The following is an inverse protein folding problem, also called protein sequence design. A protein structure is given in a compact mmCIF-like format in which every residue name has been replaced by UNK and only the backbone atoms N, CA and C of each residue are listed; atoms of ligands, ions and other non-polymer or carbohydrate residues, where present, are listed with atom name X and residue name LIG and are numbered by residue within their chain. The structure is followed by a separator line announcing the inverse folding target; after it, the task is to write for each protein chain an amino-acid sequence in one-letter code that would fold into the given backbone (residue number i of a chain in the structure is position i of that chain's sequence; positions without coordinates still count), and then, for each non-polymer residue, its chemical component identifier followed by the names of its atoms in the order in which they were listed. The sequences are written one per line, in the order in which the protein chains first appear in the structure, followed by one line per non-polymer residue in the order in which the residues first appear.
data_IF_894976847155
#
_entry.id   IF_894976847155
#
_cell.length_a   1.000
_cell.length_b   1.000
_cell.length_c   1.000
_cell.angle_alpha   90.00
_cell.angle_beta   90.00
_cell.angle_gamma   90.00
#
_symmetry.space_group_name_H-M   'P 1'
#
loop_
_entity.id
_entity.type
_entity.pdbx_description
1 polymer ?
#
# COMPACT_ATOMS: atom_id res chain seq x y z
N UNK A 1 -15.65 3.79 -20.16
CA UNK A 1 -15.27 2.41 -19.63
C UNK A 1 -13.89 1.15 -19.85
N UNK A 2 -13.95 1.62 -20.65
CA UNK A 2 -12.59 0.37 -21.41
C UNK A 2 -11.33 0.85 -20.71
N UNK A 3 -11.01 2.04 -20.63
CA UNK A 3 -9.76 2.51 -20.02
C UNK A 3 -9.70 2.35 -18.57
N UNK A 4 -10.77 2.90 -17.91
CA UNK A 4 -11.22 2.40 -16.20
C UNK A 4 -10.80 0.77 -16.26
N UNK A 5 -11.73 -0.27 -16.57
CA UNK A 5 -11.34 -1.42 -16.45
C UNK A 5 -9.75 -1.92 -17.02
N UNK A 6 -9.20 -1.57 -18.04
CA UNK A 6 -7.55 -1.73 -18.49
C UNK A 6 -6.95 -1.48 -16.93
N UNK A 7 -6.77 0.36 -16.36
CA UNK A 7 -6.05 0.17 -14.98
C UNK A 7 -6.81 -0.13 -13.80
N UNK A 8 -8.03 -0.47 -13.68
CA UNK A 8 -8.23 -1.62 -12.78
C UNK A 8 -7.77 -2.95 -12.71
N UNK A 9 -7.45 -3.46 -13.80
CA UNK A 9 -6.82 -4.85 -13.98
C UNK A 9 -6.06 -4.98 -13.54
N UNK A 10 -4.60 -3.85 -14.09
CA UNK A 10 -3.34 -3.62 -13.58
C UNK A 10 -3.27 -3.61 -12.24
N UNK A 11 -4.40 -2.79 -11.69
CA UNK A 11 -3.47 -2.37 -10.12
C UNK A 11 -4.69 -3.23 -9.23
N UNK A 12 -5.48 -4.02 -9.69
CA UNK A 12 -6.05 -4.99 -8.95
C UNK A 12 -5.17 -6.20 -7.63
N UNK A 13 -4.27 -6.54 -8.11
CA UNK A 13 -2.86 -7.36 -7.46
C UNK A 13 -2.22 -6.56 -6.33
N UNK A 14 -1.63 -5.61 -6.62
CA UNK A 14 -0.97 -4.77 -5.55
C UNK A 14 -2.19 -3.81 -5.10
N UNK A 15 -3.38 -3.95 -5.28
CA UNK A 15 -4.71 -3.33 -4.64
C UNK A 15 -5.20 -4.46 -3.15
N UNK A 16 -5.36 -5.71 -3.73
CA UNK A 16 -5.30 -6.39 -2.96
C UNK A 16 -4.70 -6.66 -1.90
N UNK A 17 -2.77 -6.99 -2.36
CA UNK A 17 -2.26 -6.91 -1.46
C UNK A 17 -1.85 -5.79 -0.30
N UNK A 18 -1.73 -4.64 -0.57
CA UNK A 18 -2.15 -3.63 0.18
C UNK A 18 -3.30 -3.23 1.44
N UNK A 19 -4.85 -3.91 1.02
CA UNK A 19 -5.55 -4.09 2.03
C UNK A 19 -5.26 -5.31 2.42
N UNK A 20 -5.47 -6.75 1.82
CA UNK A 20 -5.01 -7.26 2.69
C UNK A 20 -3.51 -7.51 4.02
N UNK A 21 -2.63 -6.04 3.59
CA UNK A 21 -1.57 -6.18 4.24
C UNK A 21 -2.04 -5.16 5.51
N UNK A 22 -3.24 -4.44 5.61
CA UNK A 22 -3.68 -3.65 6.52
C UNK A 22 -4.60 -3.98 7.29
N UNK A 23 -5.56 -4.95 6.86
CA UNK A 23 -6.69 -5.89 7.26
C UNK A 23 -6.25 -6.92 7.46
N UNK A 24 -6.52 -7.62 9.21
CA UNK A 24 -6.42 -8.98 9.33
C UNK A 24 -7.08 -9.91 9.26
N UNK A 25 -8.63 -9.28 8.97
CA UNK A 25 -9.57 -10.22 8.51
C UNK A 25 -9.77 -10.39 6.99
N UNK A 26 -9.43 -11.59 6.59
CA UNK A 26 -9.70 -11.62 5.46
C UNK A 26 -10.74 -11.28 4.52
N UNK A 27 -11.91 -11.65 5.01
CA UNK A 27 -13.24 -11.44 4.14
C UNK A 27 -13.65 -10.02 4.37
N UNK A 28 -12.68 -9.00 5.36
CA UNK A 28 -13.23 -8.04 5.56
C UNK A 28 -12.02 -7.51 4.64
N UNK A 29 -11.26 -7.50 4.60
CA UNK A 29 -10.29 -7.15 3.77
C UNK A 29 -11.09 -7.37 1.93
N UNK A 30 -11.13 -8.21 1.79
CA UNK A 30 -12.15 -8.83 0.69
C UNK A 30 -12.89 -7.63 0.11
N UNK A 31 -14.16 -7.35 1.29
CA UNK A 31 -15.57 -6.41 1.05
C UNK A 31 -14.76 -5.15 1.07
N UNK A 32 -13.63 -4.62 1.74
CA UNK A 32 -12.84 -2.79 1.55
C UNK A 32 -12.47 -3.22 0.06
N UNK A 33 -11.88 -4.45 -0.56
CA UNK A 33 -11.14 -4.06 -2.00
C UNK A 33 -12.40 -4.04 -2.48
N UNK A 34 -13.38 -4.22 -2.72
CA UNK A 34 -14.51 -4.53 -3.69
C UNK A 34 -15.10 -2.78 -3.19
N UNK A 35 -15.61 -2.53 -2.06
CA UNK A 35 -15.77 -0.57 -1.46
C UNK A 35 -14.59 0.31 -2.62
N UNK A 36 -13.29 -0.39 -2.03
CA UNK A 36 -12.28 0.58 -3.05
C UNK A 36 -12.87 0.78 -4.70
N UNK A 37 -13.01 -0.52 -5.20
CA UNK A 37 -13.50 -0.60 -6.69
C UNK A 37 -14.59 0.18 -6.84
N UNK A 38 -15.83 -0.51 -6.40
CA UNK A 38 -16.68 0.85 -6.52
C UNK A 38 -16.67 1.99 -6.39
N UNK A 39 -15.96 2.66 -5.36
CA UNK A 39 -15.91 4.29 -4.93
C UNK A 39 -14.81 4.33 -6.34
N UNK A 40 -13.74 3.64 -6.60
CA UNK A 40 -13.08 4.18 -8.05
C UNK A 40 -13.70 4.01 -9.13
N UNK A 41 -15.01 3.20 -9.13
CA UNK A 41 -15.66 3.50 -10.65
C UNK A 41 -16.46 4.95 -10.61
N UNK A 42 -17.28 5.70 -9.41
CA UNK A 42 -18.01 6.19 -9.30
C UNK A 42 -17.02 7.48 -9.14
N UNK A 43 -15.84 7.73 -9.13
CA UNK A 43 -15.24 9.01 -9.14
C UNK A 43 -14.27 8.89 -10.40
N UNK A 44 -13.99 7.84 -11.05
CA UNK A 44 -12.88 7.81 -12.18
C UNK A 44 -12.77 8.89 -12.59
N UNK A 45 -14.19 9.89 -13.16
CA UNK A 45 -13.97 10.68 -14.05
C UNK A 45 -13.51 12.28 -13.30
N UNK A 46 -13.44 12.32 -11.91
CA UNK A 46 -12.97 13.52 -11.29
C UNK A 46 -11.40 13.18 -11.14
N UNK A 47 -10.67 11.94 -11.42
CA UNK A 47 -9.11 11.97 -11.97
C UNK A 47 -9.02 12.51 -13.02
N UNK A 48 -8.45 13.54 -13.02
CA UNK A 48 -7.92 14.61 -14.44
C UNK A 48 -6.43 13.99 -14.75
N UNK A 49 -5.88 13.02 -14.47
CA UNK A 49 -4.82 12.62 -14.65
C UNK A 49 -4.58 10.93 -14.45
N UNK A 50 -4.29 10.47 -15.64
CA UNK A 50 -4.79 9.14 -15.73
C UNK A 50 -3.30 8.19 -15.01
N UNK A 51 -2.06 9.13 -15.15
CA UNK A 51 -1.58 8.46 -15.26
C UNK A 51 -0.76 8.31 -13.21
N UNK A 52 -2.00 8.95 -12.55
CA UNK A 52 -2.27 8.99 -11.18
C UNK A 52 -2.99 7.73 -10.51
N UNK A 53 -3.14 7.06 -11.72
CA UNK A 53 -4.82 6.38 -10.94
C UNK A 53 -3.87 5.58 -10.18
N UNK A 54 -2.88 4.37 -9.72
CA UNK A 54 -2.35 3.73 -9.38
C UNK A 54 -2.22 4.69 -7.51
N UNK A 55 -1.67 5.59 -7.48
CA UNK A 55 -1.67 5.86 -6.49
C UNK A 55 -3.42 6.65 -5.95
N UNK A 56 -3.80 7.17 -6.70
CA UNK A 56 -4.92 8.05 -6.38
C UNK A 56 -6.01 6.21 -6.24
N UNK A 57 -5.87 5.30 -6.37
CA UNK A 57 -6.44 3.90 -6.07
C UNK A 57 -6.45 3.42 -4.86
N UNK A 58 -4.81 3.44 -4.29
CA UNK A 58 -4.18 3.01 -2.89
C UNK A 58 -4.66 4.62 -2.01
N UNK A 59 -4.81 5.65 -2.45
CA UNK A 59 -5.58 6.35 -1.19
C UNK A 59 -6.88 6.16 -1.15
N UNK A 60 -8.22 5.76 -2.08
CA UNK A 60 -9.24 5.30 -1.73
C UNK A 60 -9.03 4.34 -0.58
N UNK A 61 -7.97 3.08 -0.97
CA UNK A 61 -7.88 2.13 -0.17
C UNK A 61 -7.49 2.17 1.27
N UNK A 62 -6.66 3.38 1.35
CA UNK A 62 -6.30 3.71 3.05
C UNK A 62 -7.36 4.69 3.84
N UNK A 63 -7.65 5.46 2.76
CA UNK A 63 -9.13 5.96 3.40
C UNK A 63 -9.98 4.69 4.26
N UNK A 64 -10.10 4.13 3.14
CA UNK A 64 -11.36 3.01 3.90
C UNK A 64 -10.65 1.83 4.92
N UNK A 65 -9.34 1.91 4.61
CA UNK A 65 -8.69 0.54 5.88
C UNK A 65 -8.82 1.74 6.79
N UNK A 66 -8.66 2.83 6.88
CA UNK A 66 -8.42 3.55 8.17
C UNK A 66 -9.74 4.16 8.70
N UNK A 67 -11.09 4.30 8.02
CA UNK A 67 -12.60 4.15 7.89
C UNK A 67 -13.00 2.77 8.88
N UNK A 68 -12.49 1.84 8.52
CA UNK A 68 -12.60 0.06 8.99
C UNK A 68 -12.23 0.46 10.29
N UNK A 69 -10.89 0.63 10.48
CA UNK A 69 -9.95 0.72 11.90
C UNK A 69 -10.87 1.69 12.77
N UNK A 70 -11.60 2.79 12.08
CA UNK A 70 -12.36 4.16 13.05
C UNK A 70 -13.77 3.16 13.80
N UNK A 71 -14.15 2.45 12.89
CA UNK A 71 -15.43 1.28 13.20
C UNK A 71 -15.34 0.55 14.62
N UNK A 72 -14.27 -0.21 13.93
CA UNK A 72 -14.14 -1.11 15.01
C UNK A 72 -13.59 -0.44 16.26
N UNK A 73 -12.64 0.39 16.65
CA UNK A 73 -12.06 1.30 17.65
C UNK A 73 -13.53 1.51 18.53
N UNK A 74 -14.69 2.12 17.82
CA UNK A 74 -15.98 2.22 18.26
C UNK A 74 -16.89 1.84 18.94
N UNK A 75 -16.19 -0.05 18.18
CA UNK A 75 -17.33 -1.28 18.47
C UNK A 75 -16.72 -1.56 19.87
N UNK A 76 -15.42 -1.59 20.10
CA UNK A 76 -14.88 -2.59 20.86
C UNK A 76 -14.11 -1.60 21.93
N UNK A 77 -13.93 0.00 21.97
CA UNK A 77 -13.58 0.76 22.85
C UNK A 77 -11.93 0.51 22.78
N UNK A 78 -11.39 0.75 21.86
CA UNK A 78 -10.12 -0.01 21.54
C UNK A 78 -9.19 1.04 21.02
N UNK A 79 -8.52 1.95 21.38
CA UNK A 79 -7.25 3.04 21.01
C UNK A 79 -6.59 2.60 19.64
N UNK A 80 -6.65 3.59 18.33
CA UNK A 80 -6.00 3.65 17.48
C UNK A 80 -4.78 3.04 17.51
N UNK A 81 -4.27 2.84 18.54
CA UNK A 81 -2.85 2.66 18.58
C UNK A 81 -2.35 0.91 18.89
N UNK A 82 -3.44 0.26 19.11
CA UNK A 82 -3.32 -0.83 19.27
C UNK A 82 -4.46 -1.69 18.19
N UNK A 83 -3.65 -1.64 16.84
CA UNK A 83 -3.94 -2.08 15.65
C UNK A 83 -2.83 -3.26 15.55
N UNK A 84 -3.50 -5.03 15.48
CA UNK A 84 -3.00 -5.45 15.66
C UNK A 84 -1.98 -6.38 14.38
N UNK A 85 -0.82 -6.63 14.00
CA UNK A 85 -0.43 -6.66 13.01
C UNK A 85 -0.81 -8.06 12.00
N UNK A 86 -1.14 -7.75 11.08
CA UNK A 86 -1.53 -8.67 10.16
C UNK A 86 -0.70 -10.07 9.85
N UNK A 87 -1.30 -10.76 10.22
CA UNK A 87 -0.74 -12.05 9.28
C UNK A 87 -0.69 -12.58 7.89
N UNK A 88 0.11 -11.94 7.01
CA UNK A 88 -0.32 -12.14 5.62
C UNK A 88 0.49 -13.63 4.95
N UNK A 89 -0.83 -14.79 5.08
CA UNK A 89 -1.02 -15.77 4.20
C UNK A 89 -0.37 -15.10 2.68
N UNK A 90 0.45 -14.95 1.90
CA UNK A 90 0.88 -15.07 0.47
C UNK A 90 1.04 -16.05 -0.41
N UNK A 91 0.15 -16.59 -0.46
CA UNK A 91 0.46 -18.31 -1.51
C UNK A 91 0.41 -17.10 -2.86
N UNK A 92 1.82 -17.23 -3.29
CA UNK A 92 2.41 -16.90 -4.47
C UNK A 92 3.83 -17.53 -4.96
N UNK A 93 3.92 -18.18 -5.79
CA UNK A 93 5.53 -18.62 -6.35
C UNK A 93 6.13 -17.68 -7.01
N UNK A 94 7.42 -16.61 -6.32
CA UNK A 94 8.50 -15.93 -6.86
C UNK A 94 9.39 -16.52 -6.25
N UNK A 95 10.58 -16.14 -6.73
CA UNK A 95 11.98 -16.15 -6.28
C UNK A 95 12.73 -15.69 -4.99
N UNK A 96 11.68 -14.63 -4.78
CA UNK A 96 12.24 -14.09 -3.08
C UNK A 96 11.06 -14.40 -2.20
N UNK A 97 11.48 -15.19 -1.46
CA UNK A 97 10.68 -15.08 -0.16
C UNK A 97 9.85 -14.33 -0.16
N UNK A 98 8.87 -14.09 -0.51
CA UNK A 98 7.66 -12.49 -0.09
C UNK A 98 6.81 -11.98 1.15
N UNK A 99 7.58 -13.44 2.17
CA UNK A 99 6.90 -13.49 3.60
C UNK A 99 8.01 -12.64 3.84
N UNK A 100 9.32 -13.10 3.82
CA UNK A 100 10.59 -12.02 4.23
C UNK A 100 10.51 -10.72 4.13
N UNK A 101 9.99 -10.51 3.15
CA UNK A 101 9.69 -8.73 2.44
C UNK A 101 8.69 -8.26 3.67
N UNK A 102 7.43 -8.92 3.43
CA UNK A 102 6.21 -8.61 4.01
C UNK A 102 6.68 -8.19 5.70
N UNK A 103 7.66 -9.31 6.25
CA UNK A 103 7.97 -9.45 7.62
C UNK A 103 8.67 -8.23 8.05
N UNK A 104 9.68 -7.90 6.76
CA UNK A 104 10.25 -6.86 7.12
C UNK A 104 9.87 -5.37 7.13
N UNK A 105 8.78 -5.24 6.31
CA UNK A 105 8.57 -4.00 6.00
C UNK A 105 6.76 -3.97 7.05
N UNK A 106 6.93 -4.82 8.11
CA UNK A 106 6.19 -4.59 9.04
C UNK A 106 7.00 -3.83 10.27
N UNK A 107 8.26 -4.32 9.88
CA UNK A 107 8.89 -3.85 11.26
C UNK A 107 9.17 -2.27 10.76
N UNK A 108 9.01 -1.74 10.06
CA UNK A 108 9.20 -0.16 9.46
C UNK A 108 7.54 0.75 9.99
N UNK A 109 8.31 1.63 10.59
CA UNK A 109 6.67 2.79 10.79
C UNK A 109 6.37 2.67 9.91
N UNK A 110 4.97 2.95 9.95
CA UNK A 110 3.55 3.07 8.77
C UNK A 110 4.10 4.40 7.49
N UNK A 111 4.72 5.65 8.18
CA UNK A 111 5.12 6.02 6.99
C UNK A 111 6.41 5.86 5.91
N UNK A 112 7.61 5.03 6.71
CA UNK A 112 8.32 4.40 6.04
C UNK A 112 8.02 3.37 5.09
N UNK A 113 7.22 2.53 5.34
CA UNK A 113 6.64 1.87 4.72
C UNK A 113 5.73 1.78 3.67
N UNK A 114 4.36 2.76 3.95
CA UNK A 114 3.80 3.19 2.76
C UNK A 114 4.72 4.07 1.39
N UNK A 115 5.81 4.83 1.94
CA UNK A 115 6.45 5.00 1.11
C UNK A 115 7.47 4.71 -0.33
N UNK A 116 7.80 3.44 0.86
CA UNK A 116 8.42 2.02 -0.06
C UNK A 116 7.47 1.16 -1.19
N UNK A 117 6.21 1.17 -0.30
CA UNK A 117 5.09 0.26 -1.16
C UNK A 117 4.73 1.28 -2.41
N UNK A 118 4.63 2.36 -1.86
CA UNK A 118 3.93 3.83 -3.33
C UNK A 118 5.02 3.61 -4.42
N UNK A 119 6.59 3.80 -3.95
CA UNK A 119 7.74 3.66 -5.19
C UNK A 119 7.89 2.43 -5.92
N UNK A 120 7.88 1.03 -4.84
CA UNK A 120 8.64 0.07 -5.66
C UNK A 120 7.60 -0.18 -6.28
N UNK A 121 6.02 -1.17 -5.46
CA UNK A 121 5.15 -1.72 -5.64
C UNK A 121 4.13 -0.98 -6.99
N UNK A 122 3.60 0.31 -6.73
CA UNK A 122 2.85 0.85 -7.24
C UNK A 122 4.03 1.31 -8.45
N UNK A 123 5.22 1.64 -8.59
CA UNK A 123 5.54 2.57 -9.12
C UNK A 123 5.70 3.66 -9.71
N UNK A 124 4.94 4.50 -8.14
CA UNK A 124 4.78 5.77 -8.21
C UNK A 124 5.41 6.65 -7.99
N UNK A 125 5.90 7.89 -9.36
CA UNK A 125 7.27 8.53 -9.44
C UNK A 125 7.35 9.46 -7.91
N UNK A 126 8.54 10.24 -7.35
CA UNK A 126 8.77 10.91 -6.32
C UNK A 126 7.50 12.14 -6.19
N UNK A 127 7.80 13.13 -7.32
CA UNK A 127 6.96 13.57 -7.08
C UNK A 127 5.34 12.97 -7.05
N UNK A 128 4.84 12.71 -7.65
CA UNK A 128 3.13 12.17 -7.71
C UNK A 128 3.43 11.71 -6.14
N UNK A 129 4.47 10.96 -5.64
CA UNK A 129 4.45 10.74 -3.86
C UNK A 129 4.09 11.68 -3.46
N UNK A 130 5.19 12.86 -3.47
CA UNK A 130 5.08 14.23 -2.67
C UNK A 130 3.65 15.06 -2.88
N UNK A 131 2.86 14.79 -4.57
CA UNK A 131 1.55 15.69 -3.82
C UNK A 131 0.51 14.46 -3.75
N UNK A 132 0.78 13.30 -3.53
CA UNK A 132 -0.67 12.61 -3.01
C UNK A 132 -0.06 12.79 -1.16
N UNK A 133 1.05 12.64 -0.57
CA UNK A 133 1.28 12.83 0.73
C UNK A 133 1.22 14.31 1.37
N UNK A 134 1.16 15.32 0.27
CA UNK A 134 1.27 16.39 0.61
C UNK A 134 2.80 17.15 1.28
N UNK A 135 3.16 16.77 0.82
CA UNK A 135 5.16 16.92 1.40
C UNK A 135 6.25 16.99 0.18
N UNK A 136 7.13 17.88 0.45
CA UNK A 136 8.05 18.52 -0.73
C UNK A 136 8.73 17.25 -1.17
N UNK A 137 9.09 17.10 -2.69
CA UNK A 137 9.85 16.42 -3.03
C UNK A 137 11.22 15.44 -1.89
N UNK A 138 12.08 16.52 -1.75
CA UNK A 138 12.86 16.72 -0.99
C UNK A 138 12.61 15.82 0.48
N UNK A 139 11.45 15.98 0.72
CA UNK A 139 10.72 15.09 1.80
C UNK A 139 10.78 13.84 1.17
N UNK A 140 10.20 13.22 0.59
CA UNK A 140 10.27 11.95 -0.06
C UNK A 140 11.29 11.09 -0.38
N UNK A 141 12.55 12.07 -0.63
CA UNK A 141 13.50 11.72 -1.00
C UNK A 141 14.34 11.27 0.33
N UNK A 142 14.25 12.22 0.95
CA UNK A 142 15.29 11.54 2.53
C UNK A 142 14.38 10.48 3.21
N UNK A 143 12.97 10.57 2.84
CA UNK A 143 12.42 9.20 3.58
C UNK A 143 12.53 8.27 2.43
N UNK A 144 12.25 7.68 1.48
CA UNK A 144 12.64 6.98 0.67
C UNK A 144 14.12 6.20 1.07
N UNK A 145 15.22 6.93 1.30
CA UNK A 145 16.54 6.67 1.84
C UNK A 145 16.66 6.34 3.10
N UNK A 146 15.57 7.01 3.98
CA UNK A 146 16.26 6.37 4.94
C UNK A 146 15.12 4.85 5.53
N UNK A 147 14.20 5.23 5.02
CA UNK A 147 12.88 3.46 5.35
C UNK A 147 14.03 2.25 3.97
N UNK A 148 14.63 2.62 3.05
CA UNK A 148 15.41 1.48 2.22
C UNK A 148 16.74 1.00 3.56
N UNK A 149 16.80 2.03 3.91
CA UNK A 149 18.29 2.24 5.00
C UNK A 149 17.73 0.76 6.23
N UNK A 150 16.87 1.10 6.52
CA UNK A 150 15.81 0.59 7.85
C UNK A 150 15.30 -0.61 7.11
N UNK A 151 14.71 -0.85 6.13
CA UNK A 151 14.51 -2.24 5.77
C UNK A 151 15.80 -2.89 5.29
N UNK A 152 16.81 -2.79 4.86
CA UNK A 152 18.13 -3.37 4.62
C UNK A 152 18.81 -3.95 6.12
N UNK A 153 18.38 -3.40 7.21
CA UNK A 153 18.61 -3.74 8.01
C UNK A 153 18.26 -4.72 8.97
N UNK A 154 16.63 -4.50 8.49
CA UNK A 154 16.51 -5.71 9.28
C UNK A 154 15.65 -7.26 7.90
N UNK A 155 16.27 -6.95 6.61
CA UNK A 155 16.04 -7.69 6.19
C UNK A 155 17.52 -8.97 5.74
N UNK A 156 16.94 -10.02 6.12
CA UNK A 156 18.22 -10.69 7.02
C UNK A 156 19.12 -11.11 5.26
N UNK A 157 18.41 -11.19 3.80
CA UNK A 157 19.33 -11.48 2.94
C UNK A 157 18.86 -10.15 1.66
N UNK A 158 19.38 -8.92 1.86
CA UNK A 158 19.29 -8.09 1.15
C UNK A 158 19.37 -8.65 -0.39
N UNK A 159 18.65 -8.39 -1.65
CA UNK A 159 18.40 -8.59 -3.21
C UNK A 159 19.91 -8.09 -3.48
N UNK A 160 20.60 -8.80 -3.92
CA UNK A 160 22.03 -8.42 -4.64
C UNK A 160 21.66 -7.87 -5.73
N UNK A 161 20.64 -7.63 -6.43
CA UNK A 161 20.16 -7.00 -7.78
C UNK A 161 19.41 -5.51 -8.43
N UNK A 162 20.30 -4.72 -8.44
CA UNK A 162 19.41 -3.80 -9.33
C UNK A 162 18.44 -4.20 -9.81
N UNK A 163 17.03 -4.21 -9.44
CA UNK A 163 15.92 -4.90 -10.14
C UNK A 163 15.17 -5.27 -9.48
N UNK A 164 15.33 -6.30 -8.54
CA UNK A 164 14.42 -7.04 -7.76
C UNK A 164 14.27 -6.36 -6.55
N UNK A 165 12.72 -6.01 -6.45
CA UNK A 165 12.12 -5.18 -5.31
C UNK A 165 12.49 -4.04 -4.61
N UNK A 166 13.72 -3.87 -4.37
CA UNK A 166 14.69 -2.78 -3.71
C UNK A 166 15.71 -2.06 -4.72
#
# INVERSE_FOLDING_TARGET
MHEFETLLHECLGPLQRYVYYKINNGQDAEDIVQEVCLTATMKFESLQDRSLFKSWLIGIANHKCTDYYRRQAKVNQVTIDDVPEAELKVEDEQPTDPSAVLETLRLLRDKDRQILYMYYFLNTSQENIAKRLSIPVGTVKSRLHYAKEKFKQHYPNPPISKGAVL
#
